data_IF_223192432535
#
_entry.id   IF_223192432535
#
_cell.length_a   1.000
_cell.length_b   1.000
_cell.length_c   1.000
_cell.angle_alpha   90.00
_cell.angle_beta   90.00
_cell.angle_gamma   90.00
#
_symmetry.space_group_name_H-M   'P 1'
#
loop_
_entity.id
_entity.type
_entity.pdbx_description
1 polymer ?
#
# COMPACT_ATOMS: atom_id res chain seq x y z
N UNK A 1 2.81 11.61 28.42
CA UNK A 1 1.88 10.12 28.83
C UNK A 1 2.47 9.75 27.11
N UNK A 2 2.99 7.99 27.34
CA UNK A 2 2.74 7.54 26.41
C UNK A 2 1.73 7.20 26.03
N UNK A 3 1.33 7.72 24.39
CA UNK A 3 0.46 6.57 23.72
C UNK A 3 0.61 5.81 23.40
N UNK A 4 0.27 4.36 23.72
CA UNK A 4 0.69 2.97 23.35
C UNK A 4 0.04 2.36 22.43
N UNK A 5 -0.03 1.62 21.18
CA UNK A 5 -0.54 1.21 19.93
C UNK A 5 -2.12 1.06 20.54
N UNK A 6 -2.23 0.24 21.60
CA UNK A 6 -3.31 -0.74 21.62
C UNK A 6 -4.59 0.38 22.04
N UNK A 7 -3.83 1.56 22.74
CA UNK A 7 -5.16 2.79 23.72
C UNK A 7 -6.06 3.65 22.70
N UNK A 8 -4.79 3.50 21.25
CA UNK A 8 -4.67 4.35 19.81
C UNK A 8 -5.51 3.78 19.30
N UNK A 9 -5.42 2.34 19.04
CA UNK A 9 -6.30 1.37 18.50
C UNK A 9 -8.02 1.08 18.55
N UNK A 10 -7.90 1.08 20.47
CA UNK A 10 -9.20 0.99 20.71
C UNK A 10 -10.25 2.53 20.69
N UNK A 11 -9.56 3.88 20.66
CA UNK A 11 -10.16 4.75 20.52
C UNK A 11 -10.90 5.30 18.69
N UNK A 12 -9.61 4.51 17.86
CA UNK A 12 -9.98 4.43 15.92
C UNK A 12 -10.98 3.77 16.59
N UNK A 13 -11.27 2.53 16.85
CA UNK A 13 -12.52 1.51 16.98
C UNK A 13 -13.68 2.07 17.64
N UNK A 14 -13.41 2.90 18.62
CA UNK A 14 -14.77 3.59 19.06
C UNK A 14 -14.79 4.83 18.29
N UNK A 15 -14.53 5.22 17.13
CA UNK A 15 -15.16 6.29 16.26
C UNK A 15 -14.52 7.72 15.90
N UNK A 16 -13.22 7.21 17.07
CA UNK A 16 -12.57 8.82 17.17
C UNK A 16 -11.88 8.68 15.69
N UNK A 17 -11.90 9.20 15.09
CA UNK A 17 -10.86 9.86 13.63
C UNK A 17 -10.48 10.66 14.17
N UNK A 18 -9.48 11.66 14.72
CA UNK A 18 -8.76 12.16 15.74
C UNK A 18 -7.59 11.23 16.02
N UNK A 19 -7.77 10.32 16.56
CA UNK A 19 -6.53 8.94 16.89
C UNK A 19 -6.07 8.38 15.60
N UNK A 20 -6.49 8.32 14.61
CA UNK A 20 -5.92 7.72 13.40
C UNK A 20 -4.62 8.12 12.64
N UNK A 21 -4.84 9.51 13.45
CA UNK A 21 -3.36 10.63 12.60
C UNK A 21 -2.88 10.29 13.67
N UNK A 22 -2.27 9.83 15.06
CA UNK A 22 -1.24 9.21 15.65
C UNK A 22 -0.40 8.22 14.75
N UNK A 23 -1.57 6.96 14.73
CA UNK A 23 -0.74 5.87 13.80
C UNK A 23 -0.27 6.26 12.07
N UNK A 24 -1.00 7.36 11.52
CA UNK A 24 -0.29 7.72 10.58
C UNK A 24 1.30 8.42 10.75
N UNK A 25 1.24 9.16 11.57
CA UNK A 25 2.46 9.92 11.92
C UNK A 25 3.53 8.99 12.61
N UNK A 26 3.02 8.32 13.14
CA UNK A 26 4.12 7.28 13.89
C UNK A 26 4.58 6.17 12.60
N UNK A 27 4.19 6.31 11.73
CA UNK A 27 4.11 4.82 10.82
C UNK A 27 4.32 5.06 9.74
N UNK A 28 4.22 7.00 8.96
CA UNK A 28 4.43 7.30 7.69
C UNK A 28 6.36 6.75 6.81
N UNK A 29 6.59 7.06 8.01
CA UNK A 29 8.08 7.01 7.49
C UNK A 29 8.52 5.13 7.43
N UNK A 30 7.99 4.57 8.17
CA UNK A 30 9.01 3.43 8.16
C UNK A 30 7.50 2.19 6.90
N UNK A 31 6.09 3.04 6.82
CA UNK A 31 5.24 2.61 5.54
C UNK A 31 6.29 2.92 3.91
N UNK A 32 6.64 4.24 4.29
CA UNK A 32 7.05 4.62 3.05
C UNK A 32 8.70 4.35 2.44
N UNK A 33 9.71 4.08 3.17
CA UNK A 33 10.75 3.54 3.30
C UNK A 33 10.28 2.16 2.90
N UNK A 34 10.20 1.52 3.50
CA UNK A 34 9.19 0.15 3.27
C UNK A 34 8.79 -0.58 1.64
N UNK A 35 7.73 0.93 0.48
CA UNK A 35 7.36 0.58 -0.04
C UNK A 35 8.14 0.92 -1.48
N UNK A 36 8.99 2.26 -0.86
CA UNK A 36 9.74 2.54 -1.52
C UNK A 36 11.02 1.86 -2.19
N UNK A 37 11.47 1.15 -1.12
CA UNK A 37 12.55 -0.17 -1.16
C UNK A 37 12.02 -1.02 -2.16
N UNK A 38 10.65 -1.49 -2.41
CA UNK A 38 10.36 -2.80 -3.23
C UNK A 38 9.47 -1.56 -4.59
N UNK A 39 9.25 -1.01 -4.63
CA UNK A 39 8.96 0.00 -5.85
C UNK A 39 9.86 0.55 -6.62
N UNK A 40 10.88 1.08 -5.86
CA UNK A 40 12.10 2.39 -6.60
C UNK A 40 11.70 3.23 -7.21
N UNK A 41 10.51 3.40 -6.88
CA UNK A 41 9.76 5.18 -7.52
C UNK A 41 9.48 5.88 -6.32
N UNK A 42 9.75 7.32 -6.24
CA UNK A 42 9.40 7.85 -5.15
C UNK A 42 8.00 8.10 -5.52
N UNK A 43 7.34 8.90 -6.41
CA UNK A 43 5.77 9.39 -6.57
C UNK A 43 4.72 8.06 -6.35
N UNK A 44 4.85 6.70 -7.08
CA UNK A 44 4.34 5.27 -6.81
C UNK A 44 4.30 5.14 -5.47
N UNK A 45 6.04 5.52 -4.72
CA UNK A 45 5.64 4.94 -3.17
C UNK A 45 4.41 6.01 -2.53
N UNK A 46 4.76 7.35 -3.03
CA UNK A 46 4.18 8.51 -1.94
C UNK A 46 2.42 8.17 -2.18
N UNK A 47 2.15 7.55 -3.39
CA UNK A 47 0.57 7.09 -3.75
C UNK A 47 0.14 5.66 -3.06
N UNK A 48 1.03 4.90 -3.32
CA UNK A 48 0.74 3.45 -2.38
C UNK A 48 1.09 3.52 -1.07
N UNK A 49 1.78 4.52 -0.20
CA UNK A 49 1.54 5.23 1.22
C UNK A 49 0.51 5.65 2.02
N UNK A 50 -0.16 6.16 0.76
CA UNK A 50 -1.55 6.91 1.35
C UNK A 50 -2.59 5.77 1.21
N UNK A 51 -2.67 4.68 -0.02
CA UNK A 51 -3.04 3.52 -0.02
C UNK A 51 -3.14 2.70 1.07
N UNK A 52 -2.17 2.52 1.36
CA UNK A 52 -1.74 1.66 2.59
C UNK A 52 -2.10 2.13 3.98
N UNK A 53 -2.60 3.24 4.09
CA UNK A 53 -3.44 4.09 5.38
C UNK A 53 -4.85 3.84 5.33
N UNK A 54 -5.37 4.16 4.00
CA UNK A 54 -6.63 3.96 3.47
C UNK A 54 -7.26 3.00 4.01
N UNK A 55 -6.25 1.09 3.68
CA UNK A 55 -6.29 -0.27 4.01
C UNK A 55 -6.58 -0.61 5.29
N UNK A 56 -5.51 0.31 6.05
CA UNK A 56 -5.56 0.04 7.37
C UNK A 56 -6.39 0.80 8.10
N UNK A 57 -7.25 2.18 8.06
CA UNK A 57 -8.22 2.66 8.07
C UNK A 57 -9.48 1.78 8.34
N UNK A 58 -10.08 1.20 7.18
CA UNK A 58 -11.06 0.05 6.38
C UNK A 58 -10.57 -1.30 7.05
N UNK A 59 -9.47 -1.40 7.63
CA UNK A 59 -9.84 -3.10 7.61
C UNK A 59 -9.12 -3.15 9.47
N UNK A 60 -8.93 -1.94 10.13
CA UNK A 60 -8.71 -1.58 11.65
C UNK A 60 -9.16 -2.68 12.57
N UNK A 61 -10.47 -3.06 12.28
CA UNK A 61 -11.38 -3.66 13.04
C UNK A 61 -11.14 -5.04 12.99
N UNK A 62 -10.51 -5.41 11.66
CA UNK A 62 -9.77 -6.89 12.07
C UNK A 62 -8.87 -7.27 12.57
N UNK A 63 -7.99 -6.40 13.17
CA UNK A 63 -6.85 -6.73 14.14
C UNK A 63 -7.30 -7.26 15.39
N UNK A 64 -7.08 -8.72 15.24
CA UNK A 64 -7.67 -9.29 16.64
C UNK A 64 -6.79 -9.02 17.78
N UNK A 65 -5.30 -8.76 17.42
CA UNK A 65 -4.49 -8.61 18.64
C UNK A 65 -3.84 -7.18 18.39
N UNK A 66 -4.03 -6.07 18.89
CA UNK A 66 -3.24 -4.45 18.93
C UNK A 66 -2.11 -4.44 19.42
N UNK A 67 -1.87 -5.58 20.02
CA UNK A 67 0.14 -5.33 20.40
C UNK A 67 0.64 -5.77 19.09
N UNK A 68 0.22 -6.38 18.25
CA UNK A 68 0.66 -6.76 16.88
C UNK A 68 0.60 -5.64 16.09
N UNK A 69 -0.48 -4.35 16.24
CA UNK A 69 -0.51 -3.01 15.60
C UNK A 69 0.90 -2.98 14.17
N UNK A 70 2.05 -3.07 14.80
CA UNK A 70 3.37 -2.43 14.29
C UNK A 70 3.52 -3.46 12.91
N UNK A 71 3.61 -5.24 13.47
CA UNK A 71 3.47 -5.96 12.18
C UNK A 71 2.94 -6.16 11.19
N UNK A 72 1.11 -5.81 11.56
CA UNK A 72 0.34 -5.84 10.63
C UNK A 72 0.33 -4.70 9.98
N UNK A 73 0.53 -3.60 10.60
CA UNK A 73 0.77 -2.24 9.41
C UNK A 73 1.60 -2.73 8.51
N UNK A 74 3.04 -3.12 8.41
CA UNK A 74 3.84 -3.22 8.02
C UNK A 74 3.84 -4.21 6.54
N UNK A 75 3.00 -5.41 7.54
CA UNK A 75 2.08 -6.67 6.27
C UNK A 75 1.30 -5.78 5.14
N UNK A 76 0.11 -4.80 5.83
CA UNK A 76 -0.37 -4.12 4.89
C UNK A 76 0.28 -3.78 3.38
N UNK A 77 1.28 -2.90 4.47
CA UNK A 77 1.90 -2.23 3.36
C UNK A 77 2.79 -2.62 2.34
N UNK A 78 3.53 -4.19 2.93
CA UNK A 78 4.43 -4.91 1.81
C UNK A 78 3.44 -6.25 0.88
N UNK A 79 2.56 -6.20 1.45
CA UNK A 79 1.07 -6.79 0.09
C UNK A 79 0.50 -5.82 -0.67
N UNK A 80 0.13 -4.06 -0.02
CA UNK A 80 0.03 -3.27 -1.35
C UNK A 80 0.64 -2.98 -2.24
N UNK A 81 2.47 -3.12 -2.03
CA UNK A 81 3.31 -3.14 -2.97
C UNK A 81 3.48 -4.30 -3.72
N UNK A 82 3.65 -5.48 -3.30
CA UNK A 82 3.31 -6.04 -4.56
C UNK A 82 2.22 -6.28 -4.99
N UNK A 83 1.15 -6.58 -4.74
CA UNK A 83 0.10 -5.96 -5.38
C UNK A 83 -0.13 -5.25 -6.95
N UNK A 84 0.55 -3.83 -6.16
CA UNK A 84 0.81 -3.23 -7.15
C UNK A 84 2.22 -3.32 -8.53
N UNK A 85 2.98 -4.25 -8.11
CA UNK A 85 4.11 -4.65 -8.83
C UNK A 85 3.88 -5.83 -9.99
N UNK A 86 2.69 -6.83 -9.37
CA UNK A 86 2.17 -7.70 -9.92
C UNK A 86 0.98 -7.26 -11.17
N UNK A 87 0.64 -5.88 -11.19
CA UNK A 87 -0.05 -5.33 -11.58
C UNK A 87 0.37 -4.52 -13.05
N UNK A 88 1.59 -3.85 -12.21
CA UNK A 88 2.81 -3.70 -13.39
C UNK A 88 3.30 -4.54 -14.37
N UNK A 89 3.42 -5.71 -14.02
CA UNK A 89 4.22 -6.87 -14.58
C UNK A 89 2.88 -7.55 -15.73
N UNK A 90 1.85 -7.75 -15.38
CA UNK A 90 0.54 -7.53 -16.16
C UNK A 90 0.51 -6.59 -17.20
N UNK A 91 0.56 -5.73 -17.05
CA UNK A 91 0.53 -4.02 -17.88
C UNK A 91 1.65 -4.17 -18.88
N UNK A 92 2.98 -4.28 -18.25
CA UNK A 92 3.98 -4.28 -19.20
C UNK A 92 3.78 -5.24 -20.36
N UNK A 93 3.41 -6.75 -19.26
CA UNK A 93 3.23 -8.04 -20.88
C UNK A 93 2.14 -7.62 -21.89
N UNK A 94 1.01 -6.78 -21.48
CA UNK A 94 -0.42 -6.48 -22.07
C UNK A 94 0.38 -5.35 -23.22
N UNK A 95 0.96 -4.48 -22.94
CA UNK A 95 1.67 -3.85 -23.53
C UNK A 95 2.61 -4.11 -24.82
N UNK A 96 3.63 -4.89 -24.36
CA UNK A 96 4.63 -6.15 -25.01
C UNK A 96 3.83 -6.63 -26.26
N UNK A 97 2.40 -7.48 -25.91
CA UNK A 97 1.33 -8.02 -26.74
C UNK A 97 0.94 -7.24 -28.23
N UNK A 98 0.31 -5.85 -27.64
CA UNK A 98 -0.48 -5.25 -28.14
C UNK A 98 0.52 -4.54 -29.09
N UNK A 99 2.38 -4.32 -29.03
CA UNK A 99 2.78 -3.63 -29.68
C UNK A 99 3.43 -4.88 -31.04
N UNK A 100 3.13 -5.90 -30.58
CA UNK A 100 3.68 -6.85 -31.56
C UNK A 100 2.11 -7.19 -32.51
N UNK A 101 1.26 -6.92 -32.46
CA UNK A 101 0.23 -7.76 -33.00
C UNK A 101 0.00 -6.04 -33.70
N UNK A 102 0.27 -4.88 -33.57
CA UNK A 102 0.64 -3.62 -34.16
C UNK A 102 1.46 -3.39 -35.24
N UNK A 103 2.37 -4.22 -34.61
CA UNK A 103 3.37 -4.33 -35.87
C UNK A 103 4.17 -5.55 -36.89
N UNK A 104 2.79 -6.43 -36.55
CA UNK A 104 2.32 -7.52 -37.70
C UNK A 104 1.35 -7.23 -38.60
N UNK A 105 0.04 -6.41 -38.32
CA UNK A 105 -0.84 -5.84 -39.22
C UNK A 105 -0.28 -5.22 -40.15
N UNK A 106 0.65 -4.17 -39.72
CA UNK A 106 1.41 -3.29 -40.24
C UNK A 106 1.70 -3.74 -41.41
N UNK A 107 3.06 -4.90 -41.33
CA UNK A 107 4.00 -5.95 -42.04
C UNK A 107 2.63 -6.68 -43.25
N UNK A 108 1.32 -6.98 -42.57
CA UNK A 108 0.46 -7.96 -43.06
C UNK A 108 0.08 -6.97 -44.60
N UNK A 109 0.39 -5.17 -44.40
CA UNK A 109 -0.66 -4.31 -45.51
C UNK A 109 0.38 -3.81 -46.23
N UNK A 110 1.37 -4.07 -46.30
CA UNK A 110 2.58 -3.38 -46.88
C UNK A 110 2.99 -4.64 -47.55
#
# INVERSE_FOLDING_TARGET
MKLEDMDVIAAVLAGDKDCFEWLIRKYQSKVYTLVYRLVRDRETALDLSQEVFLKIYQKLSDLKDPGKASSWIMQVAHNTALDWLKKRKVDSFAADFEDQQTQQKIFQHL
#
